data_IF_325254689311
#
_entry.id   IF_325254689311
#
_cell.length_a   1.000
_cell.length_b   1.000
_cell.length_c   1.000
_cell.angle_alpha   90.00
_cell.angle_beta   90.00
_cell.angle_gamma   90.00
#
_symmetry.space_group_name_H-M   'P 1'
#
loop_
_entity.id
_entity.type
_entity.pdbx_description
1 polymer ?
#
# COMPACT_ATOMS: atom_id res chain seq x y z
N UNK A 1 -21.72 2.17 15.96
CA UNK A 1 -20.10 1.50 14.75
C UNK A 1 -19.07 2.41 15.38
N UNK A 2 -17.97 1.80 15.93
CA UNK A 2 -16.57 2.36 16.42
C UNK A 2 -16.39 3.32 15.70
N UNK A 3 -15.37 4.45 16.36
CA UNK A 3 -15.01 5.82 15.41
C UNK A 3 -13.63 5.60 14.71
N UNK A 4 -12.86 4.51 15.29
CA UNK A 4 -11.50 3.41 14.59
C UNK A 4 -12.48 2.55 12.99
N UNK A 5 -13.43 1.79 13.17
CA UNK A 5 -13.91 1.42 12.18
C UNK A 5 -14.62 1.91 10.94
N UNK A 6 -15.35 3.48 11.26
CA UNK A 6 -15.76 4.35 10.34
C UNK A 6 -14.87 4.32 9.71
N UNK A 7 -13.46 5.14 10.31
CA UNK A 7 -12.49 5.96 9.86
C UNK A 7 -11.98 4.97 8.77
N UNK A 8 -11.59 3.59 8.75
CA UNK A 8 -10.98 2.54 7.74
C UNK A 8 -12.05 2.16 6.88
N UNK A 9 -13.44 1.69 7.28
CA UNK A 9 -14.43 1.79 6.13
C UNK A 9 -15.03 3.09 5.39
N UNK A 10 -14.46 4.40 5.87
CA UNK A 10 -14.78 5.45 4.72
C UNK A 10 -13.55 5.53 3.61
N UNK A 11 -12.21 4.98 4.47
CA UNK A 11 -11.03 5.28 3.98
C UNK A 11 -10.57 4.38 2.39
N UNK A 12 -11.49 2.90 3.14
CA UNK A 12 -11.65 2.03 2.13
C UNK A 12 -12.46 2.30 0.98
N UNK A 13 -13.91 2.95 1.14
CA UNK A 13 -14.79 2.79 0.39
C UNK A 13 -14.33 4.50 -0.79
N UNK A 14 -13.77 5.52 -0.14
CA UNK A 14 -12.76 6.59 -1.25
C UNK A 14 -11.96 5.98 -1.75
N UNK A 15 -10.90 5.10 -1.60
CA UNK A 15 -10.27 4.28 -2.19
C UNK A 15 -10.67 3.48 -3.04
N UNK A 16 -11.43 2.56 -2.85
CA UNK A 16 -12.09 1.75 -3.77
C UNK A 16 -13.12 2.36 -5.29
N UNK A 17 -13.72 3.75 -4.73
CA UNK A 17 -14.10 4.77 -5.86
C UNK A 17 -13.24 5.26 -6.74
N UNK A 18 -12.30 5.54 -5.99
CA UNK A 18 -11.18 6.33 -6.90
C UNK A 18 -10.14 5.51 -7.88
N UNK A 19 -10.53 4.07 -7.28
CA UNK A 19 -9.69 3.09 -8.15
C UNK A 19 -10.63 2.25 -8.95
N UNK A 20 -11.77 2.18 -8.97
CA UNK A 20 -13.09 1.62 -9.61
C UNK A 20 -13.34 2.79 -11.24
N UNK A 21 -12.95 4.04 -10.53
CA UNK A 21 -13.25 5.01 -11.50
C UNK A 21 -12.15 5.16 -12.63
N UNK A 22 -10.71 5.24 -11.73
CA UNK A 22 -9.80 4.73 -12.70
C UNK A 22 -9.68 3.48 -13.35
N UNK A 23 -10.01 2.34 -13.46
CA UNK A 23 -10.40 1.29 -13.91
C UNK A 23 -11.14 1.45 -14.75
N UNK A 24 -12.43 2.27 -14.57
CA UNK A 24 -13.30 2.31 -15.95
C UNK A 24 -12.75 3.46 -16.98
N UNK A 25 -12.16 4.37 -16.63
CA UNK A 25 -11.36 5.58 -17.86
C UNK A 25 -10.03 4.04 -18.57
N UNK A 26 -9.52 3.54 -17.67
CA UNK A 26 -8.66 2.73 -18.10
C UNK A 26 -9.17 1.52 -18.90
N UNK A 27 -10.48 1.21 -19.11
CA UNK A 27 -10.82 -0.27 -19.23
C UNK A 27 -10.09 -0.98 -18.75
N UNK A 28 -9.93 -1.24 -17.76
CA UNK A 28 -9.15 -2.24 -16.68
C UNK A 28 -10.20 -3.34 -16.60
N UNK A 29 -9.84 -5.06 -17.06
CA UNK A 29 -11.17 -5.95 -15.92
C UNK A 29 -10.42 -6.29 -14.80
N UNK A 30 -11.86 -5.61 -13.78
CA UNK A 30 -11.78 -5.99 -12.66
C UNK A 30 -11.39 -7.19 -11.82
N UNK A 31 -11.98 -8.48 -12.23
CA UNK A 31 -12.11 -9.80 -12.66
C UNK A 31 -10.71 -10.03 -12.77
N UNK A 32 -10.24 -9.79 -13.09
CA UNK A 32 -8.87 -10.44 -13.86
C UNK A 32 -7.15 -10.14 -12.37
N UNK A 33 -6.19 -11.45 -12.68
CA UNK A 33 -4.89 -11.41 -11.85
C UNK A 33 -4.06 -10.13 -12.44
N UNK A 34 -4.54 -9.40 -13.88
CA UNK A 34 -4.22 -7.77 -14.28
C UNK A 34 -5.09 -6.69 -13.02
N UNK A 35 -6.26 -6.83 -13.63
CA UNK A 35 -6.94 -5.84 -11.98
C UNK A 35 -6.67 -5.96 -10.80
N UNK A 36 -6.39 -7.06 -10.05
CA UNK A 36 -5.87 -7.22 -8.85
C UNK A 36 -4.22 -6.75 -8.83
N UNK A 37 -3.48 -7.15 -9.74
CA UNK A 37 -2.16 -6.27 -9.75
C UNK A 37 -2.16 -4.64 -9.95
N UNK A 38 -3.14 -4.00 -10.61
CA UNK A 38 -3.21 -2.73 -10.84
C UNK A 38 -3.81 -1.98 -9.30
N UNK A 39 -4.96 -2.69 -9.10
CA UNK A 39 -5.41 -2.34 -7.12
C UNK A 39 -4.13 -2.35 -6.47
N UNK A 40 -3.41 -3.17 -6.48
CA UNK A 40 -2.22 -3.43 -5.13
C UNK A 40 -1.17 -1.87 -5.65
N UNK A 41 -0.76 -2.40 -6.89
CA UNK A 41 -0.11 -0.93 -7.27
C UNK A 41 -0.51 0.30 -7.36
N UNK A 42 -1.60 0.20 -7.35
CA UNK A 42 -2.91 1.81 -7.21
C UNK A 42 -2.10 2.15 -5.57
N UNK A 43 -2.41 1.19 -4.72
CA UNK A 43 -2.03 1.59 -3.39
C UNK A 43 -0.79 2.19 -2.85
N UNK A 44 -0.12 1.25 -3.92
CA UNK A 44 1.63 1.52 -3.07
C UNK A 44 2.56 2.26 -4.52
N UNK A 45 1.67 3.52 -5.20
CA UNK A 45 2.24 4.27 -6.27
C UNK A 45 3.40 4.01 -7.08
N UNK A 46 2.77 2.35 -7.66
CA UNK A 46 3.82 1.96 -8.60
C UNK A 46 3.65 1.67 -9.83
N UNK A 47 2.45 2.33 -10.56
CA UNK A 47 1.09 2.61 -11.66
C UNK A 47 0.97 3.81 -12.05
N UNK A 48 0.74 4.24 -13.07
CA UNK A 48 0.22 5.43 -13.77
C UNK A 48 -0.06 6.44 -12.99
N UNK A 49 0.54 7.80 -12.91
CA UNK A 49 0.04 8.94 -12.34
C UNK A 49 -1.48 9.21 -12.66
N UNK A 50 -2.60 8.78 -11.86
CA UNK A 50 -4.16 9.49 -12.43
C UNK A 50 -4.54 10.28 -10.74
N UNK A 51 -4.81 11.31 -10.72
CA UNK A 51 -5.29 12.43 -10.05
C UNK A 51 -6.40 11.59 -8.91
N UNK A 52 -7.26 10.74 -9.71
CA UNK A 52 -8.32 10.06 -9.08
C UNK A 52 -7.31 8.96 -7.31
N UNK A 53 -6.50 8.11 -8.52
CA UNK A 53 -5.80 7.14 -7.83
C UNK A 53 -4.98 7.96 -6.61
N UNK A 54 -4.76 9.31 -6.59
CA UNK A 54 -3.46 9.80 -5.97
C UNK A 54 -4.28 10.25 -4.54
N UNK A 55 -5.54 10.76 -4.86
CA UNK A 55 -6.84 10.90 -3.76
C UNK A 55 -7.16 9.66 -2.95
N UNK A 56 -7.15 8.67 -3.37
CA UNK A 56 -7.62 7.11 -2.73
C UNK A 56 -6.92 6.95 -2.09
N UNK A 57 -5.61 7.14 -2.30
CA UNK A 57 -4.14 6.77 -1.92
C UNK A 57 -4.03 7.36 -0.50
N UNK A 58 -4.12 8.71 -0.55
CA UNK A 58 -3.99 9.80 0.51
C UNK A 58 -5.05 9.34 1.50
N UNK A 59 -6.51 9.10 1.38
CA UNK A 59 -7.29 8.62 1.95
C UNK A 59 -7.08 7.08 2.62
N UNK A 60 -6.05 6.37 2.02
CA UNK A 60 -5.86 5.39 2.40
C UNK A 60 -4.53 5.79 3.80
N UNK A 61 -3.39 6.33 3.40
CA UNK A 61 -2.45 6.45 4.15
C UNK A 61 -2.51 7.17 5.67
N UNK A 62 -3.82 8.01 5.16
CA UNK A 62 -3.84 9.14 6.46
C UNK A 62 -5.06 7.68 7.43
N UNK A 63 -5.96 7.25 6.45
CA UNK A 63 -7.17 6.30 7.30
C UNK A 63 -7.07 5.40 8.24
N UNK A 64 -6.06 4.57 7.69
CA UNK A 64 -5.07 3.26 8.95
C UNK A 64 -4.74 3.63 9.98
N UNK A 65 -3.68 4.47 9.89
CA UNK A 65 -2.98 4.92 11.09
C UNK A 65 -3.92 5.37 11.85
N UNK A 66 -4.74 6.78 11.18
CA UNK A 66 -6.07 7.30 12.18
C UNK A 66 -6.82 6.48 12.50
N UNK A 67 -7.56 5.15 12.07
CA UNK A 67 -8.31 4.13 12.49
C UNK A 67 -7.41 3.32 14.01
N UNK A 68 -6.09 3.07 13.80
CA UNK A 68 -5.58 2.62 15.01
C UNK A 68 -5.08 3.46 15.98
N UNK A 69 -5.10 4.64 16.15
CA UNK A 69 -4.50 5.61 16.86
C UNK A 69 -5.51 6.45 17.74
N UNK A 70 -7.22 6.04 16.99
CA UNK A 70 -8.25 6.29 17.63
C UNK A 70 -8.63 5.10 18.15
N UNK A 71 -8.27 3.61 17.99
CA UNK A 71 -8.58 2.25 18.92
C UNK A 71 -7.60 2.25 19.74
N UNK A 72 -6.27 2.82 19.59
CA UNK A 72 -5.43 3.06 20.79
C UNK A 72 -6.10 3.75 22.15
N UNK A 73 -6.31 5.11 21.55
CA UNK A 73 -7.01 6.00 22.38
C UNK A 73 -8.00 5.50 23.41
N UNK A 74 -8.93 4.89 23.03
CA UNK A 74 -10.18 4.10 23.41
C UNK A 74 -10.14 2.96 24.29
N UNK A 75 -9.54 2.02 23.54
CA UNK A 75 -8.87 0.65 24.07
C UNK A 75 -7.79 0.33 24.81
N UNK A 76 -6.47 0.89 24.20
CA UNK A 76 -5.42 0.80 24.85
C UNK A 76 -5.02 -0.23 24.23
N UNK A 77 -5.50 -0.70 22.92
CA UNK A 77 -5.24 -1.10 21.41
C UNK A 77 -4.26 -0.96 20.34
N UNK A 78 -4.28 -2.13 19.63
CA UNK A 78 -3.38 -1.54 18.15
C UNK A 78 -2.05 -1.19 18.22
N UNK A 79 -1.29 -0.73 19.24
CA UNK A 79 0.25 -0.59 19.32
C UNK A 79 0.72 -1.41 18.44
N UNK A 80 0.64 -2.91 18.18
CA UNK A 80 0.97 -4.25 17.67
C UNK A 80 1.12 -3.86 16.38
N UNK A 81 -0.04 -2.95 15.53
CA UNK A 81 0.22 -2.90 14.27
C UNK A 81 1.14 -1.47 13.73
N UNK A 82 0.95 -0.52 14.68
CA UNK A 82 1.68 0.37 14.57
C UNK A 82 3.21 0.29 13.46
N UNK A 83 4.07 -0.96 13.56
CA UNK A 83 5.46 -1.06 13.01
C UNK A 83 5.11 -1.39 12.00
N UNK A 84 3.74 -2.20 11.77
CA UNK A 84 3.70 -3.10 10.61
C UNK A 84 3.04 -1.34 8.96
N UNK A 85 1.97 -0.56 10.11
CA UNK A 85 1.99 0.24 9.53
C UNK A 85 2.64 1.16 8.86
N UNK A 86 3.80 1.93 10.00
CA UNK A 86 4.67 2.79 9.31
C UNK A 86 5.55 2.25 8.49
N UNK A 87 6.25 1.17 7.99
CA UNK A 87 6.83 0.57 7.15
C UNK A 87 6.13 -0.13 5.43
N UNK A 88 4.91 -0.01 5.92
CA UNK A 88 4.12 -0.18 4.78
C UNK A 88 4.09 1.34 4.36
N UNK A 89 4.00 2.30 4.83
CA UNK A 89 4.25 3.52 4.35
C UNK A 89 5.58 3.85 3.42
N UNK A 90 6.19 3.48 4.43
CA UNK A 90 7.90 3.43 3.85
C UNK A 90 7.89 2.84 2.63
N UNK A 91 7.33 1.28 2.70
CA UNK A 91 7.36 0.97 1.19
C UNK A 91 6.56 1.76 0.14
N UNK A 92 5.24 2.32 0.29
CA UNK A 92 4.69 3.12 -0.43
C UNK A 92 5.33 4.78 -1.00
N UNK A 93 6.27 5.41 0.12
CA UNK A 93 7.29 5.94 0.09
C UNK A 93 8.31 5.76 -1.36
N UNK A 94 8.90 4.73 -0.92
CA UNK A 94 9.60 4.09 -1.19
C UNK A 94 9.81 3.94 -3.12
N UNK A 95 8.21 3.56 -3.47
CA UNK A 95 7.72 2.80 -4.23
C UNK A 95 7.53 4.40 -5.84
N UNK A 96 6.89 5.49 -4.70
CA UNK A 96 6.48 6.48 -5.37
C UNK A 96 7.94 7.43 -5.64
N UNK A 97 9.05 7.17 -5.04
CA UNK A 97 9.71 8.00 -5.35
C UNK A 97 10.82 7.21 -6.57
N UNK A 98 10.86 5.64 -6.42
CA UNK A 98 11.75 4.79 -7.33
C UNK A 98 11.20 3.78 -8.13
N UNK A 99 9.42 4.80 -8.04
CA UNK A 99 8.56 4.33 -9.79
C UNK A 99 9.06 3.85 -10.76
N UNK A 100 10.24 4.77 -11.59
CA UNK A 100 11.25 4.64 -12.58
C UNK A 100 11.98 3.92 -13.10
N UNK A 101 12.34 3.17 -11.98
CA UNK A 101 13.58 2.32 -11.67
C UNK A 101 12.52 0.91 -12.46
N UNK A 102 11.13 0.65 -12.04
CA UNK A 102 10.51 -0.54 -12.05
C UNK A 102 9.83 -0.16 -13.39
N UNK A 103 9.64 0.82 -14.25
CA UNK A 103 9.39 0.94 -15.36
C UNK A 103 8.90 -0.11 -16.25
N UNK A 104 10.10 -0.92 -16.77
CA UNK A 104 10.52 -1.66 -17.73
C UNK A 104 10.21 -3.06 -17.13
N UNK A 105 10.02 -3.10 -16.04
CA UNK A 105 9.93 -4.63 -15.21
C UNK A 105 7.97 -4.20 -14.97
N UNK A 106 7.42 -3.56 -14.87
CA UNK A 106 6.01 -3.35 -14.34
C UNK A 106 5.14 -3.50 -15.61
N UNK A 107 6.19 -3.26 -17.32
CA UNK A 107 5.08 -3.85 -18.47
C UNK A 107 4.82 -5.35 -18.48
N UNK A 108 6.07 -5.91 -17.95
CA UNK A 108 5.77 -6.96 -18.07
C UNK A 108 4.92 -8.12 -17.14
N UNK A 109 3.85 -7.31 -17.00
CA UNK A 109 2.25 -8.27 -16.31
C UNK A 109 3.10 -8.69 -14.89
N UNK A 110 4.41 -7.91 -14.08
CA UNK A 110 4.64 -8.39 -12.74
C UNK A 110 3.68 -7.48 -11.47
N UNK A 111 3.28 -8.52 -10.88
CA UNK A 111 2.12 -7.91 -9.41
C UNK A 111 3.40 -6.97 -8.85
N UNK A 112 2.39 -5.92 -7.62
CA UNK A 112 3.10 -5.19 -6.40
C UNK A 112 4.07 -6.35 -6.14
N UNK A 113 3.29 -7.75 -5.21
CA UNK A 113 4.26 -8.53 -4.61
C UNK A 113 5.74 -8.89 -5.11
N UNK A 114 5.51 -9.48 -6.51
CA UNK A 114 6.57 -9.93 -7.49
C UNK A 114 7.53 -8.58 -7.35
N UNK A 115 7.14 -7.26 -7.74
CA UNK A 115 8.21 -6.09 -7.75
C UNK A 115 8.77 -5.92 -6.17
N UNK A 116 7.81 -5.98 -5.55
CA UNK A 116 8.27 -6.02 -3.54
C UNK A 116 9.44 -7.02 -3.50
N UNK A 117 9.09 -8.49 -3.45
CA UNK A 117 9.99 -9.46 -3.36
C UNK A 117 11.44 -9.60 -4.17
N UNK A 118 11.07 -9.80 -5.54
CA UNK A 118 11.81 -9.80 -6.61
C UNK A 118 12.89 -8.84 -7.56
N UNK A 119 11.77 -7.68 -7.17
CA UNK A 119 12.16 -6.39 -8.13
C UNK A 119 13.91 -5.87 -7.87
N UNK A 120 14.81 -5.93 -8.34
CA UNK A 120 16.62 -5.45 -8.41
C UNK A 120 16.56 -4.20 -8.86
N UNK A 121 17.49 -3.66 -7.93
CA UNK A 121 17.34 -1.83 -8.01
C UNK A 121 19.14 -2.47 -7.45
N UNK A 122 19.83 -1.45 -8.06
CA UNK A 122 21.13 -0.83 -8.02
C UNK A 122 21.67 0.27 -6.76
N UNK A 123 22.85 0.14 -6.19
CA UNK A 123 23.29 1.30 -5.28
C UNK A 123 22.38 1.28 -4.38
N UNK A 124 22.17 2.65 -3.49
CA UNK A 124 21.71 2.83 -2.55
C UNK A 124 19.91 2.59 -2.50
N UNK A 125 19.58 2.66 -3.47
CA UNK A 125 18.10 2.02 -4.02
C UNK A 125 17.73 1.05 -3.78
N UNK A 126 18.84 -0.31 -3.80
CA UNK A 126 18.53 -1.17 -3.61
C UNK A 126 18.97 -2.11 -2.35
N UNK A 127 19.82 -1.14 -1.46
CA UNK A 127 20.39 -1.41 -0.11
C UNK A 127 19.15 -0.43 0.65
N UNK A 128 18.08 -0.03 0.11
CA UNK A 128 16.83 0.47 0.93
C UNK A 128 15.89 -0.20 0.84
N UNK A 129 15.77 -1.01 -0.48
CA UNK A 129 14.88 -1.93 -0.76
C UNK A 129 14.86 -3.27 -0.01
N UNK A 130 15.89 -3.20 0.10
CA UNK A 130 16.37 -4.52 1.15
C UNK A 130 15.85 -4.73 2.52
N UNK A 131 16.31 -3.70 3.02
CA UNK A 131 16.25 -2.38 4.30
C UNK A 131 14.65 -3.06 4.36
N UNK A 132 13.73 -2.31 3.79
CA UNK A 132 12.33 -2.44 3.85
C UNK A 132 11.72 -3.85 3.79
N UNK A 133 12.39 -4.38 2.68
CA UNK A 133 11.65 -5.89 2.60
C UNK A 133 12.13 -6.58 4.08
N UNK A 134 13.44 -6.50 4.94
CA UNK A 134 13.40 -6.82 5.80
C UNK A 134 12.56 -6.88 7.50
N UNK A 135 12.30 -5.32 6.97
CA UNK A 135 11.64 -4.44 8.02
C UNK A 135 9.98 -5.02 7.87
N UNK A 136 9.65 -5.00 6.70
CA UNK A 136 8.25 -5.64 6.37
C UNK A 136 7.83 -6.94 7.06
N UNK A 137 8.93 -8.31 6.60
CA UNK A 137 8.67 -9.38 6.78
C UNK A 137 8.78 -9.18 9.03
N UNK A 138 9.68 -8.14 8.93
CA UNK A 138 9.81 -8.72 10.92
C UNK A 138 8.54 -7.89 11.73
N UNK A 139 7.88 -6.89 10.89
CA UNK A 139 6.48 -6.34 11.61
C UNK A 139 5.56 -7.09 11.41
N UNK A 140 5.27 -8.19 10.26
CA UNK A 140 4.54 -8.75 10.09
C UNK A 140 4.48 -10.53 11.47
N UNK A 141 6.07 -10.59 11.18
CA UNK A 141 5.81 -12.09 12.16
C UNK A 141 5.71 -10.90 13.33
N UNK A 142 6.15 -10.02 14.02
CA UNK A 142 6.08 -9.33 15.31
C UNK A 142 4.33 -9.25 15.16
N UNK A 143 3.19 -8.59 14.75
CA UNK A 143 2.51 -8.53 14.78
C UNK A 143 1.86 -10.56 15.26
N UNK A 144 2.35 -11.37 13.91
CA UNK A 144 1.50 -12.40 14.49
C UNK A 144 1.82 -12.77 15.71
N UNK A 145 3.15 -12.72 16.04
CA UNK A 145 3.33 -12.96 17.57
C UNK A 145 2.84 -12.56 18.51
N UNK A 146 2.19 -11.44 18.75
CA UNK A 146 1.66 -10.72 19.51
C UNK A 146 0.40 -10.61 19.31
N UNK A 147 0.06 -11.44 18.54
CA UNK A 147 -1.62 -11.53 18.27
C UNK A 147 -2.49 -12.70 18.97
#
# INVERSE_FOLDING_TARGET
>A
MSPDIITITLSMAIFFMSFYHYARSSKLPLNSPVGMNEYFSGIFFLRKSSFSLFLGRVALLIGFPLSYALKFIRDGEGVIYFPLIVITWFIALYFYKYANFFKMVAEGHKGFFSILLKGKTCGLAGALLWLLRALYIASVIYVLLNR
#
